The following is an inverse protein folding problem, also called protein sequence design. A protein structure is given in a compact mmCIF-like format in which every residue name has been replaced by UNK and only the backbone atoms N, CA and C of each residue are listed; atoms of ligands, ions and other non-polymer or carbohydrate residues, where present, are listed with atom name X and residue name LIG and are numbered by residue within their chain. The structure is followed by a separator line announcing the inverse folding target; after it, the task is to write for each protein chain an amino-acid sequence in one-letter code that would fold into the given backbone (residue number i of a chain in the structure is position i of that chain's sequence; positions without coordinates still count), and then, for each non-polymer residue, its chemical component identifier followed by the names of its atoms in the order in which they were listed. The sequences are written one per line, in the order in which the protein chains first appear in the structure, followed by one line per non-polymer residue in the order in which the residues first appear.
data_IF_859460433314
#
_entry.id   IF_859460433314
#
_cell.length_a   1.000
_cell.length_b   1.000
_cell.length_c   1.000
_cell.angle_alpha   90.00
_cell.angle_beta   90.00
_cell.angle_gamma   90.00
#
_symmetry.space_group_name_H-M   'P 1'
#
loop_
_entity.id
_entity.type
_entity.pdbx_description
1 polymer ?
#
# COMPACT_ATOMS: atom_id res chain seq x y z
N UNK A 1 -25.77 -3.04 -11.03
CA UNK A 1 -25.08 -1.49 -10.32
C UNK A 1 -23.60 -2.17 -9.27
N UNK A 2 -22.56 -1.49 -10.41
CA UNK A 2 -21.15 -1.60 -9.83
C UNK A 2 -21.32 -1.21 -8.14
N UNK A 3 -20.85 -2.32 -7.51
CA UNK A 3 -20.33 -2.94 -5.91
C UNK A 3 -19.45 -2.37 -5.83
N UNK A 4 -19.38 -0.85 -5.23
CA UNK A 4 -18.57 0.09 -5.06
C UNK A 4 -18.27 -0.77 -3.44
N UNK A 5 -16.75 -0.96 -3.68
CA UNK A 5 -16.11 -1.72 -2.49
C UNK A 5 -15.29 -0.77 -1.73
N UNK A 6 -16.03 -0.17 -0.67
CA UNK A 6 -15.71 0.75 0.20
C UNK A 6 -14.04 0.33 0.57
N UNK A 7 -13.94 -0.23 1.30
CA UNK A 7 -12.89 -1.00 2.01
C UNK A 7 -11.37 -0.67 0.37
N UNK A 8 -11.57 -1.23 -0.72
CA UNK A 8 -10.49 -1.32 -1.79
C UNK A 8 -10.29 0.29 -2.15
N UNK A 9 -11.28 1.33 -1.86
CA UNK A 9 -11.25 2.89 -1.57
C UNK A 9 -10.68 3.07 -0.57
N UNK A 10 -10.64 2.99 0.24
CA UNK A 10 -10.15 3.35 1.83
C UNK A 10 -8.81 3.50 1.25
N UNK A 11 -8.46 2.26 1.30
CA UNK A 11 -6.80 1.46 0.97
C UNK A 11 -6.00 2.57 0.17
N UNK A 12 -6.79 2.25 -1.31
CA UNK A 12 -6.35 3.16 -1.96
C UNK A 12 -6.08 5.13 -1.69
N UNK A 13 -6.52 5.01 -0.94
CA UNK A 13 -6.47 6.78 -0.45
C UNK A 13 -5.32 6.68 0.51
N UNK A 14 -5.62 5.76 1.55
CA UNK A 14 -4.70 5.73 2.31
C UNK A 14 -2.72 5.50 1.81
N UNK A 15 -2.60 4.88 0.61
CA UNK A 15 -1.89 4.24 -0.12
C UNK A 15 -1.56 5.80 -0.82
N UNK A 16 -2.03 6.33 -1.36
CA UNK A 16 -1.94 7.54 -2.10
C UNK A 16 -1.60 8.55 -0.62
N UNK A 17 -2.06 8.24 0.11
CA UNK A 17 -1.51 9.65 1.49
C UNK A 17 -0.11 9.06 1.58
N UNK A 18 0.22 8.19 2.01
CA UNK A 18 1.27 7.57 2.35
C UNK A 18 2.39 7.89 0.96
N UNK A 19 2.10 8.07 -0.25
CA UNK A 19 2.66 8.45 -1.30
C UNK A 19 2.58 9.47 -1.12
N UNK A 20 1.93 10.71 -1.21
CA UNK A 20 2.75 12.05 -1.02
C UNK A 20 3.42 12.56 0.32
N UNK A 21 3.04 11.88 1.51
CA UNK A 21 4.00 11.81 2.87
C UNK A 21 5.54 11.59 2.16
N UNK A 22 5.35 10.31 1.57
CA UNK A 22 7.16 9.82 1.17
C UNK A 22 6.94 11.05 0.74
N UNK A 23 6.85 11.76 -0.57
CA UNK A 23 7.35 12.66 -1.48
C UNK A 23 7.96 13.60 -0.39
N UNK A 24 6.91 14.42 0.36
CA UNK A 24 7.41 15.35 0.79
C UNK A 24 8.32 15.38 2.25
N UNK A 25 8.13 14.02 2.90
CA UNK A 25 8.87 13.96 3.83
C UNK A 25 10.46 13.46 3.63
N UNK A 26 10.45 12.68 2.45
CA UNK A 26 12.28 11.78 2.22
C UNK A 26 12.47 12.26 0.54
N UNK A 27 11.91 12.75 -0.21
CA UNK A 27 11.89 12.99 -1.93
C UNK A 27 11.61 12.47 -2.91
N UNK A 28 11.34 12.56 -3.95
CA UNK A 28 10.85 12.41 -4.83
C UNK A 28 10.85 10.81 -5.35
N UNK A 29 11.46 10.33 -5.17
CA UNK A 29 12.46 8.91 -5.00
C UNK A 29 10.99 7.86 -4.19
N UNK A 30 11.04 8.40 -2.56
CA UNK A 30 10.17 7.54 -1.92
C UNK A 30 8.83 7.87 -2.55
N UNK A 31 8.31 8.87 -3.23
CA UNK A 31 6.69 8.82 -3.69
C UNK A 31 7.06 8.25 -4.80
N UNK A 32 7.70 8.07 -5.43
CA UNK A 32 7.70 7.58 -7.26
C UNK A 32 7.48 5.82 -6.36
N UNK A 33 8.48 5.23 -5.78
CA UNK A 33 8.55 3.63 -5.32
C UNK A 33 7.42 3.66 -5.11
N UNK A 34 6.96 4.24 -3.85
CA UNK A 34 5.56 3.83 -3.04
C UNK A 34 4.57 3.93 -4.17
N UNK A 35 4.28 4.63 -5.46
CA UNK A 35 3.06 4.45 -6.03
C UNK A 35 3.51 3.59 -7.28
N UNK A 36 4.73 3.43 -7.78
CA UNK A 36 5.14 1.73 -8.01
C UNK A 36 4.68 0.63 -7.65
N UNK A 37 5.36 0.70 -6.35
CA UNK A 37 5.05 -0.47 -5.18
C UNK A 37 3.34 -0.91 -5.19
N UNK A 38 2.71 -0.15 -4.93
CA UNK A 38 1.00 -0.45 -5.29
C UNK A 38 0.96 -1.23 -6.40
N UNK A 39 1.15 -1.04 -7.55
CA UNK A 39 1.05 -1.54 -8.61
C UNK A 39 1.84 -2.82 -8.64
N UNK A 40 2.81 -2.76 -8.51
CA UNK A 40 3.90 -3.96 -8.83
C UNK A 40 3.66 -4.95 -7.65
N UNK A 41 3.59 -4.33 -6.26
CA UNK A 41 3.28 -5.62 -4.83
C UNK A 41 2.17 -6.27 -4.62
N UNK A 42 1.18 -4.82 -4.91
CA UNK A 42 -0.45 -4.67 -4.08
C UNK A 42 -0.92 -5.93 -4.77
N UNK A 43 -1.13 -5.71 -6.27
CA UNK A 43 -2.20 -6.28 -7.23
C UNK A 43 -1.75 -8.06 -7.66
N UNK A 44 0.09 -8.29 -7.74
CA UNK A 44 0.20 -9.73 -7.72
C UNK A 44 0.23 -10.45 -6.47
N UNK A 45 -0.04 -9.52 -5.56
CA UNK A 45 -0.06 -10.10 -4.34
C UNK A 45 -1.30 -10.85 -4.15
N UNK A 46 -2.30 -10.02 -4.01
CA UNK A 46 -3.65 -9.83 -3.89
C UNK A 46 -3.94 -11.08 -4.61
N UNK A 47 -3.81 -11.05 -6.19
CA UNK A 47 -4.29 -11.99 -7.09
C UNK A 47 -3.73 -13.50 -7.07
N UNK A 48 -2.59 -13.63 -6.03
CA UNK A 48 -1.64 -14.62 -5.85
C UNK A 48 -2.43 -15.06 -4.56
N UNK A 49 -2.84 -14.65 -3.30
CA UNK A 49 -3.45 -14.97 -2.59
C UNK A 49 -4.81 -15.52 -2.78
N UNK A 50 -5.62 -14.81 -3.61
CA UNK A 50 -7.25 -15.11 -3.78
C UNK A 50 -7.08 -16.41 -4.32
N UNK A 51 -6.22 -16.43 -5.72
CA UNK A 51 -6.01 -17.60 -6.98
C UNK A 51 -5.85 -19.03 -6.16
N UNK A 52 -4.68 -18.61 -4.62
CA UNK A 52 -4.28 -20.11 -4.07
C UNK A 52 -4.88 -20.11 -2.91
N UNK A 53 -5.57 -19.58 -2.06
CA UNK A 53 -6.43 -19.96 -1.09
C UNK A 53 -7.50 -19.21 -0.85
N UNK A 54 -8.20 -18.81 -1.83
CA UNK A 54 -9.75 -18.61 -1.99
C UNK A 54 -10.36 -17.76 -0.78
N UNK A 55 -9.14 -17.24 0.20
CA UNK A 55 -9.72 -16.50 1.42
C UNK A 55 -9.27 -14.92 1.48
N UNK A 56 -10.71 -14.13 1.10
CA UNK A 56 -10.70 -12.84 1.14
C UNK A 56 -10.19 -12.16 2.64
N UNK A 57 -10.42 -13.31 3.62
CA UNK A 57 -9.60 -12.36 5.07
C UNK A 57 -8.43 -12.52 4.71
N UNK A 58 -7.87 -13.68 3.97
CA UNK A 58 -6.02 -13.75 4.44
C UNK A 58 -5.39 -12.37 2.85
N UNK A 59 -6.17 -12.61 1.77
CA UNK A 59 -5.88 -11.40 1.28
C UNK A 59 -6.05 -9.54 1.75
N UNK A 60 -7.11 -9.19 2.60
CA UNK A 60 -7.47 -8.48 3.44
C UNK A 60 -6.17 -8.19 4.29
N UNK A 61 -5.83 -9.59 5.00
CA UNK A 61 -4.59 -9.16 6.42
C UNK A 61 -3.21 -8.29 5.44
N UNK A 62 -2.64 -9.43 4.50
CA UNK A 62 -2.16 -8.95 3.52
C UNK A 62 -2.03 -7.77 2.95
N UNK A 63 -2.32 -7.08 2.22
CA UNK A 63 -3.04 -5.78 1.93
C UNK A 63 -2.90 -4.88 2.96
N UNK A 64 -3.44 -4.89 3.93
CA UNK A 64 -3.18 -3.75 4.83
C UNK A 64 -1.97 -4.22 5.82
N UNK A 65 -1.33 -5.08 5.62
CA UNK A 65 0.25 -5.46 6.24
C UNK A 65 0.71 -5.08 5.68
N UNK A 66 1.31 -4.99 4.41
CA UNK A 66 1.81 -4.51 3.11
C UNK A 66 1.98 -3.05 3.28
N UNK A 67 0.57 -2.16 3.58
CA UNK A 67 0.41 -1.01 3.91
C UNK A 67 1.14 -0.46 5.28
N UNK A 68 0.58 -1.44 6.63
CA UNK A 68 1.30 -0.54 7.60
C UNK A 68 2.60 -0.44 7.75
N UNK A 69 3.44 -1.79 7.03
CA UNK A 69 4.84 -1.89 7.01
C UNK A 69 5.34 -0.75 6.09
N UNK A 70 4.70 -0.12 5.22
CA UNK A 70 5.21 0.97 3.91
C UNK A 70 5.39 2.04 4.80
N UNK A 71 4.22 2.24 6.23
CA UNK A 71 4.13 3.17 6.48
C UNK A 71 4.93 3.27 7.27
N UNK A 72 5.34 2.23 8.55
CA UNK A 72 6.53 2.28 9.31
C UNK A 72 7.76 2.82 8.67
N UNK A 73 8.18 1.90 7.70
CA UNK A 73 9.36 1.92 6.80
C UNK A 73 9.68 4.07 6.15
N UNK A 74 8.60 4.23 6.18
CA UNK A 74 9.16 5.50 5.22
C UNK A 74 8.77 6.75 6.34
N UNK A 75 8.16 6.32 7.64
CA UNK A 75 8.47 7.57 9.24
C UNK A 75 9.49 7.02 9.37
N UNK A 76 10.68 5.69 9.60
CA UNK A 76 11.70 5.57 10.16
C UNK A 76 12.74 6.45 9.20
N UNK A 77 12.76 5.93 7.68
CA UNK A 77 13.52 6.88 7.34
C UNK A 77 13.36 8.09 7.07
N UNK A 78 11.81 9.00 7.59
CA UNK A 78 12.14 10.13 7.29
C UNK A 78 12.26 10.32 8.52
N UNK A 79 12.22 9.80 9.80
CA UNK A 79 13.22 10.34 10.92
C UNK A 79 14.23 10.44 11.13
N UNK A 80 15.40 9.16 9.96
CA UNK A 80 16.86 8.84 9.80
C UNK A 80 17.01 10.33 9.34
N UNK A 81 16.43 10.97 8.55
CA UNK A 81 16.81 12.07 6.97
C UNK A 81 16.86 13.44 8.21
N UNK A 82 16.69 13.18 9.47
CA UNK A 82 16.13 14.77 10.19
C UNK A 82 17.37 14.92 11.04
#
# INVERSE_FOLDING_TARGET
MPRLYPEALLFCILWAALAVAGFALIGWQAGALLSVGLFMLIMPSSALILTRTGNFAAERIVRWGILAAAAIVTASVADLLR
#
